data_IF_024847151235
#
_entry.id   IF_024847151235
#
_cell.length_a   1.000
_cell.length_b   1.000
_cell.length_c   1.000
_cell.angle_alpha   90.00
_cell.angle_beta   90.00
_cell.angle_gamma   90.00
#
_symmetry.space_group_name_H-M   'P 1'
#
loop_
_entity.id
_entity.type
_entity.pdbx_description
1 polymer ?
#
# COMPACT_ATOMS: atom_id res chain seq x y z
N UNK A 1 -5.09 6.34 10.60
CA UNK A 1 -3.60 5.57 9.52
C UNK A 1 -3.48 4.28 10.33
N UNK A 2 -2.72 3.61 9.83
CA UNK A 2 -2.56 2.41 10.28
C UNK A 2 -1.31 2.12 9.22
N UNK A 3 -0.06 1.58 10.09
CA UNK A 3 1.36 1.19 9.49
C UNK A 3 2.03 -0.32 9.90
N UNK A 4 1.93 -0.89 8.78
CA UNK A 4 2.03 -2.09 8.54
C UNK A 4 3.75 -2.57 8.58
N UNK A 5 4.63 -3.12 9.19
CA UNK A 5 5.42 -3.28 9.05
C UNK A 5 5.95 -5.11 9.04
N UNK A 6 6.20 -5.59 7.62
CA UNK A 6 6.22 -6.93 7.07
C UNK A 6 5.59 -8.16 7.67
N UNK A 7 3.88 -7.53 8.02
CA UNK A 7 3.24 -8.35 8.41
C UNK A 7 2.89 -9.61 7.61
N UNK A 8 3.21 -9.21 6.13
CA UNK A 8 3.19 -10.48 5.37
C UNK A 8 4.56 -11.17 5.18
N UNK A 9 5.73 -11.50 5.74
CA UNK A 9 6.66 -12.28 5.74
C UNK A 9 6.51 -13.63 6.27
N UNK A 10 5.39 -14.07 7.28
CA UNK A 10 5.25 -15.31 7.26
C UNK A 10 4.51 -15.74 6.54
N UNK A 11 3.21 -15.32 5.59
CA UNK A 11 2.24 -15.52 4.67
C UNK A 11 3.09 -16.41 3.17
N UNK A 12 2.38 -17.43 2.68
CA UNK A 12 2.75 -17.57 1.98
C UNK A 12 1.85 -16.58 0.59
N UNK A 13 2.45 -16.98 -1.09
CA UNK A 13 1.88 -16.04 -1.50
C UNK A 13 -0.31 -15.85 -1.74
N UNK A 14 -0.82 -16.84 -2.07
CA UNK A 14 -2.01 -16.73 -1.81
C UNK A 14 -2.83 -16.10 -0.61
N UNK A 15 -2.16 -16.24 0.62
CA UNK A 15 -2.73 -15.43 1.87
C UNK A 15 -2.07 -13.98 1.71
N UNK A 16 -1.19 -13.67 0.83
CA UNK A 16 -0.43 -12.54 0.66
C UNK A 16 -1.29 -11.32 -0.09
N UNK A 17 -2.56 -12.33 -1.29
CA UNK A 17 -3.32 -12.01 -2.21
C UNK A 17 -4.31 -11.24 -1.19
N UNK A 18 -4.73 -12.21 -0.57
CA UNK A 18 -6.20 -12.31 0.76
C UNK A 18 -6.34 -10.95 1.59
N UNK A 19 -4.99 -11.07 2.43
CA UNK A 19 -4.26 -10.27 2.90
C UNK A 19 -4.62 -9.10 2.82
N UNK A 20 -4.04 -8.30 0.64
CA UNK A 20 -3.77 -7.54 0.55
C UNK A 20 -5.78 -6.62 0.10
N UNK A 21 -5.88 -7.86 -0.14
CA UNK A 21 -7.42 -7.24 -0.63
C UNK A 21 -8.47 -6.79 0.74
N UNK A 22 -7.96 -7.11 1.40
CA UNK A 22 -8.61 -7.20 3.41
C UNK A 22 -8.19 -5.35 3.69
N UNK A 23 -6.63 -5.44 3.67
CA UNK A 23 -6.19 -3.82 3.82
C UNK A 23 -6.65 -3.22 2.93
N UNK A 24 -6.62 -3.07 1.62
CA UNK A 24 -7.45 -2.63 0.37
C UNK A 24 -8.84 -1.92 1.02
N UNK A 25 -9.83 -2.91 1.25
CA UNK A 25 -10.99 -2.63 1.54
C UNK A 25 -11.12 -1.85 2.97
N UNK A 26 -10.30 -1.87 3.98
CA UNK A 26 -10.35 -1.13 4.99
C UNK A 26 -10.14 0.50 4.97
N UNK A 27 -8.94 0.61 3.15
CA UNK A 27 -8.40 1.92 2.97
C UNK A 27 -9.52 3.46 2.95
N UNK A 28 -10.81 3.05 2.73
CA UNK A 28 -11.87 3.47 2.81
C UNK A 28 -12.19 4.57 4.27
N UNK A 29 -12.05 3.79 5.17
CA UNK A 29 -11.92 4.42 6.39
C UNK A 29 -10.59 4.83 7.08
N UNK A 30 -9.45 4.26 6.86
CA UNK A 30 -7.79 4.41 7.39
C UNK A 30 -6.95 4.98 6.56
N UNK A 31 -6.03 5.60 6.45
CA UNK A 31 -5.06 5.61 5.27
C UNK A 31 -3.52 4.26 5.79
N UNK A 32 -3.19 3.85 5.02
CA UNK A 32 -2.64 2.48 5.73
C UNK A 32 -0.86 2.71 4.73
N UNK A 33 -0.17 2.85 5.41
CA UNK A 33 1.32 2.82 5.01
C UNK A 33 1.81 1.34 4.91
N UNK A 34 2.21 0.47 4.27
CA UNK A 34 2.53 -0.82 4.14
C UNK A 34 4.14 -1.06 3.70
N UNK A 35 5.00 -1.34 4.45
CA UNK A 35 6.43 -1.71 4.49
C UNK A 35 6.32 -3.40 4.17
N UNK A 36 6.78 -3.70 3.08
CA UNK A 36 6.89 -5.10 2.68
C UNK A 36 7.94 -5.36 1.30
N UNK A 37 8.38 -6.00 1.40
CA UNK A 37 9.02 -6.36 0.15
C UNK A 37 8.74 -7.53 -0.58
N UNK A 38 6.97 -8.01 -0.65
CA UNK A 38 6.25 -8.47 -1.57
C UNK A 38 5.86 -7.92 -2.98
N UNK A 39 5.93 -8.11 -3.73
CA UNK A 39 5.33 -7.82 -5.08
C UNK A 39 4.03 -8.29 -4.94
N UNK A 40 3.49 -8.75 -4.81
CA UNK A 40 2.13 -9.43 -4.88
C UNK A 40 1.48 -8.02 -4.13
N UNK A 41 1.83 -7.77 -2.55
CA UNK A 41 1.45 -6.68 -1.89
C UNK A 41 1.32 -5.41 -2.58
N UNK A 42 2.45 -5.26 -3.37
CA UNK A 42 2.40 -3.93 -3.66
C UNK A 42 1.85 -3.76 -5.12
N UNK A 43 1.44 -4.53 -5.86
CA UNK A 43 0.23 -4.69 -7.09
C UNK A 43 -0.84 -4.06 -6.96
N UNK A 44 -1.14 -3.98 -5.43
CA UNK A 44 -2.51 -3.67 -4.63
C UNK A 44 -2.51 -2.30 -4.33
N UNK A 45 -1.13 -1.64 -4.07
CA UNK A 45 -1.11 -0.32 -3.57
C UNK A 45 -1.76 0.88 -4.62
N UNK A 46 -2.05 1.83 -4.04
CA UNK A 46 -2.01 3.15 -4.80
C UNK A 46 -0.67 3.94 -5.14
N UNK A 47 0.44 3.91 -4.33
CA UNK A 47 1.42 4.80 -4.64
C UNK A 47 2.27 3.49 -3.83
N UNK A 48 3.58 3.53 -4.82
CA UNK A 48 4.65 2.91 -4.34
C UNK A 48 6.03 3.59 -3.78
N UNK A 49 6.46 3.36 -2.81
CA UNK A 49 7.85 4.11 -1.90
C UNK A 49 8.34 3.48 -1.91
N UNK A 50 9.75 3.06 -3.03
CA UNK A 50 11.16 2.59 -3.03
C UNK A 50 12.20 3.43 -2.55
N UNK A 51 12.80 3.03 -0.95
CA UNK A 51 14.13 3.35 -0.11
C UNK A 51 15.63 2.67 -0.39
N UNK A 52 16.07 3.78 -1.54
CA UNK A 52 17.34 3.06 -2.14
C UNK A 52 18.51 3.75 -1.42
N UNK A 53 19.92 2.86 -1.22
CA UNK A 53 20.92 3.30 -0.59
C UNK A 53 22.17 3.86 -1.42
N UNK A 54 22.25 4.55 -2.40
CA UNK A 54 23.14 4.94 -3.64
C UNK A 54 24.86 5.16 -2.33
N UNK A 55 24.83 5.38 -1.72
CA UNK A 55 25.69 5.89 -0.49
C UNK A 55 25.50 4.87 0.92
N UNK A 56 26.71 4.48 1.39
CA UNK A 56 26.51 3.73 2.73
C UNK A 56 25.98 4.52 3.58
N UNK A 57 24.75 4.36 4.40
CA UNK A 57 24.01 4.79 5.05
C UNK A 57 23.50 6.32 4.70
N UNK A 58 23.07 6.35 3.50
CA UNK A 58 22.18 7.34 3.12
C UNK A 58 21.21 7.57 2.26
N UNK A 59 19.95 6.51 2.41
CA UNK A 59 18.68 6.51 2.12
C UNK A 59 18.51 7.58 0.97
N UNK A 60 17.77 7.45 0.13
CA UNK A 60 17.18 8.41 -1.20
C UNK A 60 15.66 7.55 -0.83
N UNK A 61 15.06 8.34 -1.60
CA UNK A 61 13.29 7.61 -1.92
C UNK A 61 12.58 8.18 -2.93
N UNK A 62 12.51 7.37 -3.99
CA UNK A 62 11.59 7.19 -5.11
C UNK A 62 10.39 6.92 -5.23
N UNK A 63 9.46 7.16 -5.82
CA UNK A 63 7.84 7.24 -5.77
C UNK A 63 7.54 6.99 -6.75
N UNK A 64 6.79 6.09 -7.16
CA UNK A 64 5.74 5.49 -8.24
C UNK A 64 4.05 5.63 -8.00
N UNK A 65 3.26 6.55 -8.48
CA UNK A 65 1.81 6.08 -8.56
C UNK A 65 1.56 5.20 -9.79
N UNK A 66 0.99 4.10 -8.71
CA UNK A 66 0.17 3.37 -9.58
C UNK A 66 -1.33 3.70 -9.99
N UNK A 67 -1.66 4.46 -9.72
CA UNK A 67 -2.91 5.52 -10.10
C UNK A 67 -3.66 5.55 -11.57
N UNK A 68 -3.49 4.73 -12.29
CA UNK A 68 -3.65 4.26 -13.92
C UNK A 68 -5.16 3.28 -14.25
N UNK A 69 -4.87 2.04 -13.08
CA UNK A 69 -5.46 0.99 -13.64
C UNK A 69 -7.07 0.75 -12.57
N UNK A 70 -6.99 1.47 -11.56
CA UNK A 70 -8.48 1.75 -10.69
C UNK A 70 -9.18 2.74 -10.69
N UNK A 71 -9.84 3.60 -11.69
CA UNK A 71 -10.70 4.63 -11.15
C UNK A 71 -11.62 4.56 -9.41
N UNK A 72 -10.78 5.10 -8.42
CA UNK A 72 -11.60 5.32 -7.55
C UNK A 72 -12.84 5.94 -7.94
N UNK A 73 -14.62 5.11 -7.30
CA UNK A 73 -15.62 5.74 -7.37
C UNK A 73 -15.71 6.91 -6.56
N UNK A 74 -16.13 8.28 -7.03
CA UNK A 74 -15.71 9.34 -6.61
C UNK A 74 -16.57 9.40 -5.26
N UNK A 75 -15.72 9.87 -4.51
CA UNK A 75 -16.19 10.52 -2.86
C UNK A 75 -17.50 10.76 -2.62
N UNK A 76 -18.41 9.95 -2.50
CA UNK A 76 -19.95 10.30 -2.26
C UNK A 76 -19.60 11.15 -1.10
N UNK A 77 -20.40 12.76 -1.31
CA UNK A 77 -20.00 13.50 0.16
C UNK A 77 -21.12 13.59 0.61
N UNK A 78 -20.91 12.46 1.64
CA UNK A 78 -22.06 12.46 3.18
C UNK A 78 -22.58 13.98 3.23
N UNK A 79 -23.19 14.74 2.35
CA UNK A 79 -24.04 16.06 2.65
C UNK A 79 -24.32 15.82 4.01
N UNK A 80 -24.03 17.04 4.98
CA UNK A 80 -24.93 17.46 6.08
C UNK A 80 -24.59 17.38 7.49
N UNK A 81 -24.12 18.21 8.04
CA UNK A 81 -24.82 18.42 9.28
C UNK A 81 -24.13 19.82 9.57
#
# INVERSE_FOLDING_TARGET
FCLLDEVDAPLDEANIGRFAQAVEQMTDRSQFIVITHSRRMMEHTDVLYGVTMEQPGVSRLVSVELRGKRARPPERDTAAA
#
